data_IF_080310238287
#
_entry.id   IF_080310238287
#
_cell.length_a   1.000
_cell.length_b   1.000
_cell.length_c   1.000
_cell.angle_alpha   90.00
_cell.angle_beta   90.00
_cell.angle_gamma   90.00
#
_symmetry.space_group_name_H-M   'P 1'
#
loop_
_entity.id
_entity.type
_entity.pdbx_description
1 polymer ?
#
# COMPACT_ATOMS: atom_id res chain seq x y z
N UNK A 1 12.70 -11.06 43.18
CA UNK A 1 12.21 -9.95 43.10
C UNK A 1 12.55 -9.62 41.61
N UNK A 2 14.01 -8.91 41.41
CA UNK A 2 14.81 -9.00 39.70
C UNK A 2 14.87 -10.27 39.04
N UNK A 3 14.42 -11.94 39.30
CA UNK A 3 14.25 -12.78 38.67
C UNK A 3 13.12 -13.01 38.01
N UNK A 4 12.64 -12.52 39.00
CA UNK A 4 10.59 -12.75 38.32
C UNK A 4 10.45 -11.59 37.84
N UNK A 5 11.01 -10.73 37.47
CA UNK A 5 10.45 -9.37 36.31
C UNK A 5 10.87 -9.26 35.41
N UNK A 6 11.98 -9.94 35.44
CA UNK A 6 12.94 -10.65 33.95
C UNK A 6 12.13 -11.99 33.38
N UNK A 7 12.00 -13.12 34.11
CA UNK A 7 11.09 -14.07 33.98
C UNK A 7 9.81 -14.18 33.07
N UNK A 8 9.20 -12.37 33.38
CA UNK A 8 7.90 -12.10 33.23
C UNK A 8 8.14 -11.64 31.56
N UNK A 9 9.59 -10.38 31.63
CA UNK A 9 9.71 -9.59 30.43
C UNK A 9 9.61 -10.85 29.17
N UNK A 10 10.65 -11.85 29.91
CA UNK A 10 11.57 -13.14 28.40
C UNK A 10 9.71 -13.41 28.34
N UNK A 11 9.00 -14.17 29.13
CA UNK A 11 7.75 -14.77 28.67
C UNK A 11 6.53 -14.08 27.26
N UNK A 12 6.52 -12.51 28.11
CA UNK A 12 5.28 -11.33 27.16
C UNK A 12 6.40 -11.55 26.00
N UNK A 13 7.99 -11.23 25.88
CA UNK A 13 8.56 -11.05 24.54
C UNK A 13 8.37 -12.34 24.12
N UNK A 14 8.50 -13.04 24.29
CA UNK A 14 8.49 -14.86 23.73
C UNK A 14 7.08 -15.11 23.21
N UNK A 15 5.73 -14.41 23.81
CA UNK A 15 4.18 -15.02 23.48
C UNK A 15 4.24 -13.78 22.58
N UNK A 16 4.38 -12.07 22.30
CA UNK A 16 4.24 -11.40 21.21
C UNK A 16 4.71 -11.71 20.21
N UNK A 17 6.11 -11.99 20.23
CA UNK A 17 7.09 -12.41 18.93
C UNK A 17 6.76 -13.82 18.70
N UNK A 18 5.89 -14.64 19.18
CA UNK A 18 5.49 -15.96 18.54
C UNK A 18 4.11 -15.75 18.16
N UNK A 19 2.75 -14.80 18.18
CA UNK A 19 2.27 -14.51 17.34
C UNK A 19 2.64 -13.42 15.81
N UNK A 20 3.69 -12.66 16.37
CA UNK A 20 4.36 -12.31 15.37
C UNK A 20 4.90 -12.86 14.16
N UNK A 21 5.74 -14.37 14.37
CA UNK A 21 5.74 -14.83 13.73
C UNK A 21 4.47 -16.31 13.11
N UNK A 22 3.82 -16.64 13.76
CA UNK A 22 2.55 -17.30 12.89
C UNK A 22 2.12 -16.03 11.98
N UNK A 23 1.50 -14.97 12.43
CA UNK A 23 1.27 -14.45 11.70
C UNK A 23 2.25 -13.75 10.30
N UNK A 24 3.49 -13.41 10.31
CA UNK A 24 4.32 -13.78 9.21
C UNK A 24 4.67 -14.94 8.12
N UNK A 25 4.15 -16.30 9.11
CA UNK A 25 4.80 -17.23 8.68
C UNK A 25 3.36 -17.34 7.80
N UNK A 26 1.93 -17.00 8.29
CA UNK A 26 0.54 -17.05 7.51
C UNK A 26 0.93 -15.99 5.92
N UNK A 27 1.17 -15.01 5.97
CA UNK A 27 1.30 -13.87 5.33
C UNK A 27 1.92 -14.71 3.96
N UNK A 28 3.34 -14.72 4.28
CA UNK A 28 4.48 -15.69 3.74
C UNK A 28 3.88 -16.62 2.77
N UNK A 29 2.58 -17.57 3.69
CA UNK A 29 2.42 -18.80 3.11
C UNK A 29 1.51 -18.68 2.08
N UNK A 30 0.55 -17.38 2.51
CA UNK A 30 -0.54 -16.68 1.68
C UNK A 30 -0.01 -16.38 -0.18
N UNK A 31 1.49 -15.23 0.68
CA UNK A 31 2.09 -14.72 -1.27
C UNK A 31 2.63 -15.68 -1.85
N UNK A 32 3.07 -16.70 -1.10
CA UNK A 32 4.08 -17.82 -2.32
C UNK A 32 2.64 -18.66 -2.73
N UNK A 33 1.72 -18.89 -2.01
CA UNK A 33 0.40 -19.31 -2.82
C UNK A 33 0.54 -18.94 -4.00
N UNK A 34 -0.57 -17.53 -3.63
CA UNK A 34 -0.90 -16.58 -5.14
C UNK A 34 0.28 -16.29 -5.75
N UNK A 35 1.56 -16.70 -5.74
CA UNK A 35 2.79 -16.19 -6.97
C UNK A 35 2.95 -17.78 -7.49
N UNK A 36 2.58 -18.71 -6.61
CA UNK A 36 2.71 -19.99 -7.26
C UNK A 36 1.40 -20.70 -8.38
N UNK A 37 0.24 -20.82 -7.17
CA UNK A 37 -0.50 -20.92 -7.45
C UNK A 37 -0.91 -21.63 -9.14
N UNK A 38 -1.28 -23.55 -9.39
CA UNK A 38 -1.25 -23.47 -10.51
C UNK A 38 -2.55 -23.43 -10.99
N UNK A 39 -3.49 -23.14 -10.25
CA UNK A 39 -5.15 -23.15 -10.40
C UNK A 39 -5.75 -21.91 -11.48
N UNK A 40 -4.52 -20.94 -12.09
CA UNK A 40 -4.94 -19.59 -13.09
C UNK A 40 -5.05 -18.45 -12.07
N UNK A 41 -4.95 -18.28 -10.62
CA UNK A 41 -4.70 -17.26 -9.80
C UNK A 41 -3.67 -16.80 -10.48
N UNK A 42 -2.61 -16.62 -10.48
CA UNK A 42 -1.15 -16.16 -11.07
C UNK A 42 -1.80 -15.79 -12.05
N UNK A 43 -2.74 -15.76 -13.36
CA UNK A 43 -3.04 -15.77 -14.24
C UNK A 43 -3.62 -13.98 -14.03
N UNK A 44 -4.60 -14.03 -13.34
CA UNK A 44 -5.72 -12.89 -12.95
C UNK A 44 -4.99 -12.23 -11.99
N UNK A 45 -3.33 -12.55 -11.08
CA UNK A 45 -2.63 -11.62 -10.57
C UNK A 45 -1.90 -10.76 -12.02
N UNK A 46 -0.94 -11.57 -12.38
CA UNK A 46 -0.51 -11.13 -13.77
C UNK A 46 -0.72 -10.29 -14.59
N UNK A 47 -1.95 -10.21 -15.02
CA UNK A 47 -2.98 -8.87 -15.58
C UNK A 47 -3.47 -7.77 -14.83
N UNK A 48 -3.08 -7.75 -13.68
CA UNK A 48 -3.09 -6.47 -12.91
C UNK A 48 -2.21 -6.45 -12.16
N UNK A 49 -1.35 -4.68 -12.71
CA UNK A 49 0.18 -4.37 -11.71
C UNK A 49 0.24 -4.04 -10.59
N UNK A 50 -1.10 -3.62 -10.13
CA UNK A 50 -1.66 -3.43 -8.52
C UNK A 50 -1.74 -4.86 -8.16
N UNK A 51 -1.99 -5.52 -8.40
CA UNK A 51 -2.34 -7.30 -7.60
C UNK A 51 -0.73 -7.37 -7.40
N UNK A 52 0.12 -7.77 -8.85
CA UNK A 52 1.16 -7.93 -8.79
C UNK A 52 1.97 -7.42 -7.58
N UNK A 53 2.32 -6.07 -7.80
CA UNK A 53 2.56 -5.28 -6.57
C UNK A 53 2.11 -5.65 -5.47
N UNK A 54 0.71 -5.67 -5.37
CA UNK A 54 0.43 -5.91 -3.59
C UNK A 54 0.87 -7.36 -3.33
N UNK A 55 1.05 -8.50 -4.24
CA UNK A 55 1.35 -10.26 -3.86
C UNK A 55 3.40 -9.84 -3.33
N UNK A 56 3.94 -9.28 -4.21
CA UNK A 56 5.04 -8.75 -3.55
C UNK A 56 5.41 -7.87 -2.40
N UNK A 57 4.70 -7.10 -2.27
CA UNK A 57 4.39 -6.66 -0.72
C UNK A 57 4.41 -7.30 0.25
N UNK A 58 3.23 -8.31 0.23
CA UNK A 58 2.77 -9.50 0.84
C UNK A 58 3.77 -10.55 1.29
N UNK A 59 4.41 -10.57 0.28
CA UNK A 59 5.65 -11.65 0.80
C UNK A 59 6.80 -10.66 1.69
N UNK A 60 7.06 -9.67 1.26
CA UNK A 60 8.31 -8.99 1.64
C UNK A 60 7.78 -8.47 2.63
N UNK A 61 6.23 -8.53 3.06
CA UNK A 61 6.09 -8.17 4.71
C UNK A 61 6.20 -8.78 5.28
N UNK A 62 5.44 -10.30 5.05
CA UNK A 62 5.33 -11.56 5.46
C UNK A 62 6.68 -12.07 6.05
N UNK A 63 7.72 -11.93 5.04
CA UNK A 63 9.22 -12.43 5.40
C UNK A 63 9.80 -11.97 6.33
N UNK A 64 9.60 -10.56 6.52
CA UNK A 64 10.36 -9.47 7.56
C UNK A 64 9.76 -9.73 8.53
N UNK A 65 7.92 -9.84 8.98
CA UNK A 65 7.45 -10.51 10.45
C UNK A 65 8.04 -11.58 10.50
N UNK A 66 7.95 -12.74 10.01
CA UNK A 66 8.52 -14.16 10.21
C UNK A 66 10.12 -14.22 10.63
N UNK A 67 10.88 -13.22 10.32
CA UNK A 67 12.76 -12.83 10.33
C UNK A 67 12.33 -12.14 11.58
N UNK A 68 11.67 -11.35 11.81
CA UNK A 68 11.52 -10.32 13.23
C UNK A 68 11.07 -11.32 14.72
N UNK A 69 10.08 -12.16 14.12
CA UNK A 69 9.75 -13.06 15.37
C UNK A 69 10.40 -14.49 15.37
N UNK A 70 10.72 -14.82 14.39
CA UNK A 70 11.66 -15.98 14.55
C UNK A 70 12.97 -15.65 15.84
N UNK A 71 13.46 -14.25 15.23
CA UNK A 71 14.80 -13.34 15.93
C UNK A 71 14.13 -13.41 17.48
N UNK A 72 12.86 -12.72 17.84
CA UNK A 72 12.85 -12.57 18.76
C UNK A 72 12.12 -13.33 19.71
N UNK A 73 11.56 -14.28 18.86
CA UNK A 73 11.55 -15.54 19.93
C UNK A 73 13.00 -16.79 20.35
N UNK A 74 13.95 -16.71 19.00
CA UNK A 74 14.85 -17.47 19.63
C UNK A 74 15.54 -16.90 20.34
N UNK A 75 16.08 -15.59 20.60
CA UNK A 75 16.41 -14.64 20.85
C UNK A 75 15.85 -14.54 22.59
N UNK A 76 14.94 -14.46 22.72
CA UNK A 76 14.44 -14.65 24.27
C UNK A 76 14.64 -16.07 25.10
N UNK A 77 14.19 -17.51 24.32
CA UNK A 77 14.09 -18.40 24.62
C UNK A 77 15.60 -18.98 25.13
N UNK A 78 16.73 -18.87 23.97
CA UNK A 78 17.95 -19.44 23.91
C UNK A 78 18.95 -18.92 24.42
N UNK A 79 18.10 -17.32 25.10
CA UNK A 79 19.28 -15.99 26.13
C UNK A 79 20.27 -15.40 25.18
N UNK A 80 20.45 -15.80 23.43
CA UNK A 80 21.29 -15.53 22.91
C UNK A 80 21.72 -13.65 22.89
N UNK A 81 22.15 -13.30 23.32
CA UNK A 81 22.73 -12.04 23.31
C UNK A 81 23.05 -11.13 21.83
N UNK A 82 23.58 -12.04 20.54
CA UNK A 82 23.78 -11.62 19.60
C UNK A 82 22.32 -12.31 18.87
N UNK A 83 21.18 -12.57 19.04
CA UNK A 83 20.01 -12.94 18.41
C UNK A 83 19.44 -11.56 19.05
N UNK A 84 19.25 -11.22 20.13
CA UNK A 84 18.67 -10.02 20.57
C UNK A 84 19.30 -8.78 20.42
N UNK A 85 20.19 -8.26 20.20
CA UNK A 85 20.83 -7.67 19.54
C UNK A 85 20.57 -7.29 17.93
N UNK A 86 20.39 -8.58 17.32
CA UNK A 86 19.95 -8.39 15.87
C UNK A 86 18.47 -7.98 15.84
N UNK A 87 17.57 -8.81 16.72
CA UNK A 87 16.28 -7.61 16.96
C UNK A 87 16.48 -6.70 17.20
N UNK A 88 17.24 -5.86 17.95
CA UNK A 88 17.03 -4.78 18.61
C UNK A 88 16.83 -3.60 17.08
N UNK A 89 18.13 -3.83 16.64
CA UNK A 89 19.15 -3.51 15.27
C UNK A 89 17.79 -3.51 14.15
N UNK A 90 17.37 -4.43 13.96
CA UNK A 90 16.38 -4.74 12.94
C UNK A 90 15.10 -3.61 13.52
N UNK A 91 14.53 -3.84 14.89
CA UNK A 91 13.56 -2.83 14.98
C UNK A 91 13.66 -1.66 14.73
N UNK A 92 15.29 -1.10 15.38
CA UNK A 92 15.64 0.20 15.27
C UNK A 92 15.65 0.60 13.96
N UNK A 93 15.98 0.09 12.80
CA UNK A 93 16.22 0.65 11.31
C UNK A 93 14.71 0.61 10.90
N UNK A 94 13.93 0.05 11.71
CA UNK A 94 12.14 0.36 11.30
C UNK A 94 11.34 1.07 11.70
N UNK A 95 12.16 1.21 12.72
CA UNK A 95 11.63 2.54 13.64
C UNK A 95 12.51 3.65 12.50
N UNK A 96 13.24 3.88 13.01
CA UNK A 96 13.97 5.01 12.27
C UNK A 96 13.70 5.40 10.66
N UNK A 97 13.18 4.41 9.67
CA UNK A 97 12.48 4.08 8.66
C UNK A 97 10.94 4.52 8.83
N UNK A 98 10.17 4.03 9.22
CA UNK A 98 8.94 4.85 9.86
C UNK A 98 8.99 6.41 9.67
N UNK A 99 9.69 6.87 11.29
CA UNK A 99 9.82 8.57 11.54
C UNK A 99 10.39 8.61 10.22
N UNK A 100 11.03 8.41 9.75
CA UNK A 100 11.29 8.89 8.07
C UNK A 100 10.19 8.99 7.17
N UNK A 101 9.58 8.85 7.29
CA UNK A 101 8.05 8.27 6.17
C UNK A 101 7.53 9.23 6.93
N UNK A 102 7.15 9.21 8.06
CA UNK A 102 6.11 10.20 8.38
C UNK A 102 6.74 11.94 8.60
N UNK A 103 7.55 12.01 8.54
CA UNK A 103 8.39 13.05 8.48
C UNK A 103 8.37 13.43 6.85
N UNK A 104 8.42 12.85 6.00
CA UNK A 104 8.42 13.24 4.07
C UNK A 104 7.09 13.43 4.21
N UNK A 105 6.04 12.20 4.75
CA UNK A 105 4.86 12.43 4.34
C UNK A 105 4.27 13.85 5.04
N UNK A 106 4.41 14.08 6.03
CA UNK A 106 4.40 15.66 6.13
C UNK A 106 5.09 16.72 6.12
N UNK A 107 6.19 16.48 5.12
CA UNK A 107 6.88 18.11 4.50
C UNK A 107 5.70 17.86 2.89
N UNK A 108 5.94 16.53 2.41
CA UNK A 108 5.17 16.49 0.83
C UNK A 108 3.76 16.55 1.10
N UNK A 109 3.46 16.84 2.52
CA UNK A 109 1.81 17.43 2.44
C UNK A 109 1.14 18.53 1.50
N UNK A 110 2.44 19.28 1.58
CA UNK A 110 1.76 20.58 1.25
C UNK A 110 2.11 20.68 -0.38
N UNK A 111 2.88 19.85 -0.52
CA UNK A 111 3.07 19.68 -1.96
C UNK A 111 2.42 19.17 -3.13
N UNK A 112 1.42 17.81 -2.51
CA UNK A 112 0.69 17.35 -3.24
C UNK A 112 -0.75 18.15 -3.69
N UNK A 113 -0.58 18.90 -4.20
CA UNK A 113 -1.80 19.83 -4.54
C UNK A 113 -2.53 19.50 -5.71
N UNK A 114 -3.49 20.09 -5.99
CA UNK A 114 -4.78 19.62 -6.93
C UNK A 114 -3.73 20.37 -8.47
N UNK A 115 -2.90 21.26 -8.52
CA UNK A 115 -2.07 21.81 -9.69
C UNK A 115 -0.92 20.73 -9.95
N UNK A 116 -0.07 20.25 -9.08
CA UNK A 116 1.32 19.56 -9.14
C UNK A 116 0.32 18.36 -9.73
N UNK A 117 -0.64 17.27 -9.61
CA UNK A 117 -1.29 16.27 -10.32
C UNK A 117 -1.88 16.61 -11.50
N UNK A 118 -2.36 17.99 -11.92
CA UNK A 118 -2.84 18.05 -13.21
C UNK A 118 -1.79 17.99 -13.85
N UNK A 119 -0.69 19.05 -13.44
CA UNK A 119 0.53 19.52 -14.54
C UNK A 119 1.13 17.67 -15.13
N UNK A 120 1.13 16.83 -13.84
CA UNK A 120 1.54 15.62 -14.17
C UNK A 120 1.01 14.67 -15.01
N UNK A 121 -0.40 14.75 -14.93
CA UNK A 121 -1.69 13.95 -15.46
C UNK A 121 -1.44 14.28 -17.04
N UNK A 122 -1.54 15.61 -17.23
CA UNK A 122 -1.82 16.31 -18.71
C UNK A 122 -0.09 16.12 -19.52
N UNK A 123 0.68 16.21 -18.65
CA UNK A 123 2.00 15.87 -19.30
C UNK A 123 2.51 14.21 -19.72
N UNK A 124 2.13 13.34 -18.53
CA UNK A 124 2.77 12.14 -18.59
C UNK A 124 1.89 10.94 -19.11
N UNK A 125 0.66 11.54 -19.15
CA UNK A 125 -0.35 10.31 -19.69
C UNK A 125 -0.67 9.85 -21.17
N UNK A 126 -0.74 9.02 -21.26
CA UNK A 126 -0.97 8.07 -22.36
C UNK A 126 -2.35 7.34 -22.66
N UNK A 127 -2.74 6.91 -21.49
CA UNK A 127 -4.11 6.71 -21.95
C UNK A 127 -4.05 4.70 -22.05
N UNK A 128 -4.66 4.40 -22.36
CA UNK A 128 -4.60 2.95 -22.62
C UNK A 128 -3.28 1.99 -22.78
N UNK A 129 -2.28 2.74 -22.55
CA UNK A 129 -0.96 1.61 -22.55
C UNK A 129 -0.56 1.35 -21.57
N UNK A 130 -0.96 -0.20 -21.71
CA UNK A 130 -0.44 -1.15 -20.56
C UNK A 130 0.62 -1.23 -20.05
N UNK A 131 1.82 -0.70 -20.48
CA UNK A 131 3.41 -1.07 -20.08
C UNK A 131 3.39 0.32 -19.42
N UNK A 132 2.87 1.19 -19.36
CA UNK A 132 3.19 2.45 -18.69
C UNK A 132 2.75 2.72 -17.47
N UNK A 133 3.40 2.55 -16.11
CA UNK A 133 2.71 2.29 -15.04
C UNK A 133 1.91 3.51 -14.75
N UNK A 134 2.54 4.74 -15.40
CA UNK A 134 1.78 5.69 -14.51
C UNK A 134 0.33 5.67 -14.89
N UNK A 135 0.51 5.63 -15.99
CA UNK A 135 -1.05 5.61 -17.27
C UNK A 135 -1.80 4.21 -16.71
N UNK A 136 -1.66 3.11 -16.32
CA UNK A 136 -1.70 1.77 -15.32
C UNK A 136 -2.16 2.12 -13.89
N UNK A 137 -1.89 3.25 -13.35
CA UNK A 137 -1.89 3.89 -12.37
C UNK A 137 -3.30 4.12 -11.86
N UNK A 138 -3.47 5.52 -12.53
CA UNK A 138 -4.23 6.41 -12.95
C UNK A 138 -6.03 5.55 -13.60
N UNK A 139 -5.43 4.85 -14.97
CA UNK A 139 -6.88 4.09 -15.25
C UNK A 139 -7.49 3.15 -13.94
N UNK A 140 -6.71 2.79 -13.03
CA UNK A 140 -7.05 1.74 -12.17
C UNK A 140 -8.27 2.89 -11.04
N UNK A 141 -7.29 3.84 -10.45
CA UNK A 141 -7.91 4.86 -9.55
C UNK A 141 -8.91 5.59 -10.56
N UNK A 142 -9.39 6.32 -11.31
CA UNK A 142 -10.51 6.42 -11.62
C UNK A 142 -11.51 5.33 -11.95
N UNK A 143 -11.45 4.62 -12.66
CA UNK A 143 -11.92 2.89 -12.33
C UNK A 143 -12.24 2.75 -10.75
N UNK A 144 -11.92 2.74 -9.91
CA UNK A 144 -11.97 2.19 -8.40
C UNK A 144 -12.79 3.23 -7.85
N UNK A 145 -12.32 4.25 -8.09
CA UNK A 145 -13.30 5.26 -7.41
C UNK A 145 -14.34 6.21 -8.06
N UNK A 146 -14.40 5.33 -9.53
CA UNK A 146 -15.61 6.20 -10.10
C UNK A 146 -15.67 7.85 -10.62
N UNK A 147 -14.13 7.93 -10.34
CA UNK A 147 -13.66 9.59 -11.07
C UNK A 147 -13.00 10.12 -12.29
N UNK A 148 -13.00 10.79 -12.70
CA UNK A 148 -12.75 11.45 -13.82
C UNK A 148 -11.21 12.55 -13.70
N UNK A 149 -10.15 12.58 -14.24
CA UNK A 149 -9.07 13.45 -14.35
C UNK A 149 -8.67 13.96 -13.26
N UNK A 150 -7.88 14.96 -12.42
CA UNK A 150 -7.98 15.43 -11.35
C UNK A 150 -8.72 16.14 -10.84
N UNK A 151 -9.34 17.19 -11.61
CA UNK A 151 -10.37 18.12 -11.45
C UNK A 151 -11.79 17.99 -11.96
N UNK A 152 -11.26 17.17 -13.21
CA UNK A 152 -13.09 16.47 -13.66
C UNK A 152 -12.43 15.91 -15.08
N UNK A 153 -13.23 15.56 -16.24
CA UNK A 153 -12.54 14.73 -17.33
C UNK A 153 -12.09 16.32 -18.43
N UNK A 154 -12.33 17.56 -18.12
CA UNK A 154 -11.78 18.73 -18.93
C UNK A 154 -10.41 18.67 -18.88
N UNK A 155 -9.69 17.86 -17.81
CA UNK A 155 -8.25 18.18 -17.49
C UNK A 155 -7.52 17.16 -18.75
N UNK A 156 -8.29 15.87 -19.55
CA UNK A 156 -8.22 15.68 -20.30
C UNK A 156 -8.22 15.91 -21.57
N UNK A 157 -8.65 17.20 -22.21
CA UNK A 157 -8.51 18.03 -23.23
C UNK A 157 -7.34 18.86 -23.15
N UNK A 158 -6.88 19.07 -22.45
CA UNK A 158 -5.86 20.10 -21.90
C UNK A 158 -4.29 19.09 -22.12
N UNK A 159 -4.77 17.07 -21.92
CA UNK A 159 -3.79 16.64 -22.15
C UNK A 159 -3.15 16.08 -23.55
N UNK A 160 -1.99 16.70 -24.04
CA UNK A 160 -1.33 16.88 -25.12
C UNK A 160 -1.04 15.95 -25.72
N UNK A 161 -0.03 14.81 -24.32
CA UNK A 161 -0.12 13.40 -24.73
C UNK A 161 -0.49 12.69 -24.97
N UNK A 162 -1.85 12.45 -24.40
CA UNK A 162 -3.36 11.60 -24.71
C UNK A 162 -3.66 11.51 -26.04
N UNK A 163 -4.33 13.20 -26.56
CA UNK A 163 -5.00 14.10 -27.32
C UNK A 163 -3.89 13.38 -28.63
N UNK A 164 -2.75 13.47 -28.95
CA UNK A 164 -1.49 13.21 -29.79
C UNK A 164 -1.52 11.48 -29.63
N UNK A 165 -1.47 10.98 -28.88
CA UNK A 165 -1.51 9.19 -29.06
C UNK A 165 -3.39 8.75 -29.36
N UNK A 166 -3.98 9.72 -29.44
CA UNK A 166 -5.65 8.98 -29.84
C UNK A 166 -5.89 9.95 -31.16
N UNK A 167 -4.89 10.50 -31.32
CA UNK A 167 -5.26 11.22 -32.96
C UNK A 167 -6.56 12.09 -32.48
N UNK A 168 -6.68 12.69 -31.58
CA UNK A 168 -8.13 13.72 -31.18
C UNK A 168 -9.49 12.76 -31.60
N UNK A 169 -9.40 11.38 -31.58
CA UNK A 169 -10.75 10.83 -31.43
C UNK A 169 -11.66 10.56 -30.61
N UNK A 170 -10.76 10.81 -29.20
CA UNK A 170 -11.48 10.32 -27.98
C UNK A 170 -11.07 11.92 -26.91
N UNK A 171 -12.37 12.10 -26.27
CA UNK A 171 -12.05 13.27 -25.66
C UNK A 171 -11.48 12.77 -24.18
N UNK A 172 -11.87 11.86 -23.41
CA UNK A 172 -11.34 11.21 -22.16
C UNK A 172 -11.43 9.65 -22.40
N UNK A 173 -10.58 9.19 -21.11
CA UNK A 173 -10.10 7.73 -21.30
C UNK A 173 -11.16 6.74 -20.90
N UNK A 174 -11.10 5.51 -21.81
CA UNK A 174 -11.86 4.34 -21.50
C UNK A 174 -12.34 4.28 -19.76
N UNK A 175 -11.33 4.75 -18.97
CA UNK A 175 -11.13 4.25 -17.29
C UNK A 175 -11.99 5.69 -16.97
N UNK A 176 -12.40 6.79 -17.21
CA UNK A 176 -13.03 7.77 -17.24
C UNK A 176 -15.00 6.96 -17.46
N UNK A 177 -14.69 6.24 -18.22
CA UNK A 177 -16.29 5.74 -18.42
C UNK A 177 -17.41 5.19 -17.52
N UNK A 178 -18.78 5.33 -16.98
CA UNK A 178 -19.47 4.68 -16.29
C UNK A 178 -19.64 3.17 -16.30
N UNK A 179 -19.38 2.47 -15.69
CA UNK A 179 -19.63 1.21 -15.57
C UNK A 179 -21.02 1.31 -14.60
N UNK A 180 -21.80 0.12 -15.60
CA UNK A 180 -23.13 -0.25 -14.91
C UNK A 180 -23.09 -0.70 -13.50
N UNK A 181 -23.70 -0.93 -12.24
CA UNK A 181 -23.09 -1.02 -10.80
C UNK A 181 -24.07 -2.62 -10.69
N UNK A 182 -24.74 -3.00 -11.21
CA UNK A 182 -25.69 -4.58 -11.44
C UNK A 182 -24.77 -5.90 -12.17
N UNK A 183 -23.82 -5.43 -12.92
CA UNK A 183 -23.13 -7.00 -13.96
C UNK A 183 -21.87 -6.76 -12.85
N UNK A 184 -22.22 -8.10 -12.63
CA UNK A 184 -20.73 -9.29 -12.16
C UNK A 184 -19.30 -8.48 -12.68
N UNK A 185 -19.34 -8.13 -13.73
CA UNK A 185 -18.34 -7.77 -14.97
C UNK A 185 -18.12 -6.49 -15.62
N UNK A 186 -18.44 -5.52 -14.27
CA UNK A 186 -18.42 -4.28 -15.04
C UNK A 186 -18.60 -3.29 -16.29
N UNK A 187 -19.76 -4.06 -16.84
CA UNK A 187 -19.78 -3.87 -18.39
C UNK A 187 -20.06 -2.15 -18.48
N UNK A 188 -19.25 -1.28 -19.21
CA UNK A 188 -19.27 0.26 -19.78
C UNK A 188 -21.24 0.38 -20.07
N UNK A 189 -21.21 1.30 -19.81
CA UNK A 189 -22.77 1.52 -20.76
C UNK A 189 -22.96 2.18 -21.96
N UNK A 190 -22.07 2.36 -22.37
CA UNK A 190 -22.07 3.06 -23.94
C UNK A 190 -20.29 3.58 -23.71
N UNK A 191 -19.87 2.43 -24.58
CA UNK A 191 -18.17 3.06 -24.70
C UNK A 191 -17.71 4.09 -25.51
N UNK A 192 -18.75 4.20 -27.18
CA UNK A 192 -18.60 5.22 -27.77
C UNK A 192 -18.80 6.33 -27.91
N UNK A 193 -19.95 6.04 -26.81
CA UNK A 193 -20.33 7.58 -26.24
C UNK A 193 -19.74 8.10 -25.24
N UNK A 194 -19.30 7.59 -24.22
CA UNK A 194 -18.10 8.19 -23.53
C UNK A 194 -17.33 8.66 -23.57
N UNK A 195 -16.51 7.96 -24.72
CA UNK A 195 -15.39 8.25 -25.60
C UNK A 195 -15.62 9.76 -26.25
N UNK A 196 -16.82 10.03 -26.53
CA UNK A 196 -17.31 11.07 -27.45
C UNK A 196 -17.24 12.47 -26.33
N UNK A 197 -17.02 11.67 -25.30
CA UNK A 197 -17.44 13.27 -24.16
C UNK A 197 -18.91 13.37 -23.74
N UNK A 198 -19.61 12.64 -24.01
CA UNK A 198 -21.07 12.30 -23.85
C UNK A 198 -21.10 12.45 -22.09
N UNK A 199 -21.53 13.07 -21.16
CA UNK A 199 -22.16 13.78 -19.76
C UNK A 199 -22.66 12.17 -19.43
N UNK A 200 -23.64 11.76 -19.29
CA UNK A 200 -24.03 10.92 -19.49
C UNK A 200 -23.56 9.39 -18.79
N UNK A 201 -23.07 9.71 -19.55
CA UNK A 201 -21.79 8.18 -19.90
C UNK A 201 -20.37 8.36 -18.91
N UNK A 202 -20.19 9.69 -18.50
CA UNK A 202 -18.51 9.53 -18.04
C UNK A 202 -18.82 10.06 -16.01
N UNK A 203 -17.46 9.56 -15.53
CA UNK A 203 -17.58 10.77 -14.25
C UNK A 203 -17.36 11.95 -14.04
N UNK A 204 -18.14 12.37 -13.81
CA UNK A 204 -17.88 13.84 -14.13
C UNK A 204 -17.60 14.35 -12.66
N UNK A 205 -16.76 13.41 -11.27
CA UNK A 205 -16.24 13.98 -10.29
C UNK A 205 -14.89 13.82 -10.74
N UNK A 206 -14.08 14.63 -9.96
CA UNK A 206 -12.54 14.73 -10.55
C UNK A 206 -12.00 13.81 -9.40
N UNK A 207 -10.65 13.29 -9.39
CA UNK A 207 -10.51 12.32 -8.63
C UNK A 207 -9.75 13.05 -7.55
N UNK A 208 -8.99 14.05 -7.04
CA UNK A 208 -8.28 14.61 -6.25
C UNK A 208 -9.26 14.79 -5.38
N UNK A 209 -10.77 15.14 -5.55
CA UNK A 209 -11.73 15.37 -4.22
C UNK A 209 -12.53 14.05 -3.55
N UNK A 210 -12.45 13.40 -4.88
CA UNK A 210 -13.06 11.88 -4.53
C UNK A 210 -11.97 11.02 -2.88
N UNK A 211 -10.67 11.14 -3.73
CA UNK A 211 -9.51 10.71 -3.02
C UNK A 211 -9.65 11.12 -1.92
N UNK A 212 -9.43 12.78 -1.83
CA UNK A 212 -9.34 13.17 -0.42
C UNK A 212 -10.18 13.36 0.54
N UNK A 213 -11.78 13.23 -0.01
CA UNK A 213 -12.73 12.70 1.32
C UNK A 213 -12.22 11.16 1.47
N UNK A 214 -12.22 10.44 0.96
CA UNK A 214 -12.21 9.27 0.89
C UNK A 214 -10.96 8.90 2.50
N UNK A 215 -9.72 9.82 1.66
CA UNK A 215 -8.62 10.03 2.91
C UNK A 215 -8.79 10.69 4.02
N UNK A 216 -9.57 11.52 4.54
CA UNK A 216 -10.33 11.92 5.16
C UNK A 216 -11.06 11.25 6.68
N UNK A 217 -11.87 10.14 5.89
CA UNK A 217 -12.55 9.27 6.42
C UNK A 217 -11.29 8.66 7.34
N UNK A 218 -10.28 7.97 6.61
CA UNK A 218 -9.33 7.12 7.05
C UNK A 218 -8.07 7.17 7.51
N UNK A 219 -7.62 8.68 7.41
CA UNK A 219 -6.50 8.89 7.89
C UNK A 219 -6.18 8.90 9.57
N UNK A 220 -7.70 9.19 10.31
CA UNK A 220 -7.43 8.95 11.76
C UNK A 220 -7.19 7.66 12.44
N UNK A 221 -7.36 7.03 11.14
CA UNK A 221 -7.48 5.31 11.72
C UNK A 221 -6.51 4.54 11.43
N UNK A 222 -5.85 5.19 9.97
CA UNK A 222 -4.60 4.77 9.89
C UNK A 222 -3.14 5.48 10.84
N UNK A 223 -3.47 6.59 10.98
CA UNK A 223 -2.52 7.58 12.31
C UNK A 223 -3.03 6.83 13.60
N UNK A 224 -3.97 6.55 13.71
CA UNK A 224 -3.92 5.32 15.38
C UNK A 224 -3.31 4.12 15.13
N UNK A 225 -2.92 3.34 14.27
CA UNK A 225 -2.80 2.10 13.64
C UNK A 225 -0.84 3.05 13.90
N UNK A 226 -0.58 3.92 12.72
CA UNK A 226 0.64 3.95 12.84
C UNK A 226 1.72 4.74 14.38
N UNK A 227 1.48 5.05 15.16
CA UNK A 227 1.03 5.30 16.45
C UNK A 227 1.17 4.18 17.37
N UNK A 228 0.10 3.11 17.51
CA UNK A 228 0.29 1.61 17.81
C UNK A 228 1.80 0.86 17.04
N UNK A 229 2.01 1.23 16.39
CA UNK A 229 3.09 0.18 15.85
C UNK A 229 4.67 0.67 16.60
N UNK A 230 4.69 2.02 16.47
CA UNK A 230 5.82 3.29 16.87
C UNK A 230 6.06 2.34 18.64
N UNK A 231 4.66 2.52 19.55
CA UNK A 231 4.55 2.41 20.53
C UNK A 231 4.98 1.03 20.83
N UNK A 232 4.62 -0.18 19.90
CA UNK A 232 5.21 -1.59 20.16
C UNK A 232 6.84 -1.83 19.73
N UNK A 233 7.30 -1.20 19.05
CA UNK A 233 8.45 -1.16 18.72
C UNK A 233 9.50 -0.63 20.03
N UNK A 234 8.89 0.55 19.97
CA UNK A 234 9.79 1.36 21.80
C UNK A 234 9.76 0.21 22.44
N UNK A 235 8.42 -0.43 23.19
CA UNK A 235 8.16 -1.29 23.99
C UNK A 235 9.01 -2.91 23.67
N UNK A 236 9.10 -3.52 22.49
CA UNK A 236 9.87 -4.11 21.84
C UNK A 236 11.42 -4.11 21.65
N UNK A 237 11.83 -3.12 21.64
CA UNK A 237 13.20 -2.63 21.84
C UNK A 237 13.46 -2.27 23.53
N UNK A 238 12.81 -2.01 24.06
CA UNK A 238 13.16 -1.65 25.99
C UNK A 238 13.51 -3.40 26.57
N UNK A 239 12.30 -3.99 25.95
CA UNK A 239 12.56 -5.22 26.44
C UNK A 239 13.94 -6.20 26.09
N UNK A 240 14.20 -5.65 24.42
CA UNK A 240 15.16 -6.97 24.09
C UNK A 240 16.46 -6.24 24.99
N UNK A 241 16.50 -4.75 25.53
CA UNK A 241 18.10 -4.13 25.84
C UNK A 241 17.66 -5.14 27.26
N UNK A 242 16.37 -4.86 27.69
CA UNK A 242 16.23 -5.40 29.53
C UNK A 242 16.86 -6.77 29.51
N UNK A 243 16.27 -7.48 28.42
CA UNK A 243 17.02 -9.21 28.77
C UNK A 243 18.24 -8.98 28.42
N UNK A 244 18.97 -8.51 27.39
CA UNK A 244 20.19 -8.52 26.34
C UNK A 244 21.02 -8.13 27.83
N UNK A 245 20.43 -7.11 29.06
CA UNK A 245 21.67 -6.99 29.83
C UNK A 245 21.47 -7.97 30.99
N UNK A 246 20.19 -8.38 31.38
CA UNK A 246 19.85 -9.47 32.61
C UNK A 246 20.23 -11.12 32.06
N UNK A 247 21.02 -11.26 30.76
CA UNK A 247 21.31 -12.65 30.64
C UNK A 247 23.22 -12.32 31.15
N UNK A 248 23.61 -13.00 32.11
CA UNK A 248 24.84 -13.38 31.84
C UNK A 248 25.83 -13.82 31.28
#
# INVERSE_FOLDING_TARGET
>A
MEGDCLSCMKYLMFVFNFFIFLGGSCLLGIGIWVLVDPTGFREIVATNPLLVTGAYILLAMGGLLFLLGFLGCCGAVRENKCLLLFFFLFILIIFLAELSAAILAFIFRDHLTREFFTKELTKHYQGNNDTDVFSATWNSVMITFGCCGVNGPEDFKLASVFRMLTLDSEEVPKACCRREPQTRDGVLLSREECLLGRSLFINKQGCYTVILNTFETYVYLAGAFAIGVLAIELFLMIFAMCLFRGIQ
#
